data_IF_730768496502
#
_entry.id   IF_730768496502
#
_cell.length_a   1.000
_cell.length_b   1.000
_cell.length_c   1.000
_cell.angle_alpha   90.00
_cell.angle_beta   90.00
_cell.angle_gamma   90.00
#
_symmetry.space_group_name_H-M   'P 1'
#
loop_
_entity.id
_entity.type
_entity.pdbx_description
1 polymer ?
#
# COMPACT_ATOMS: atom_id res chain seq x y z
N UNK A 1 -16.75 -16.98 -14.38
CA UNK A 1 -15.88 -16.69 -12.83
C UNK A 1 -16.79 -17.55 -11.92
N UNK A 2 -15.47 -18.69 -11.03
CA UNK A 2 -16.18 -19.62 -10.04
C UNK A 2 -15.23 -19.10 -8.92
N UNK A 3 -15.89 -19.49 -7.58
CA UNK A 3 -15.07 -19.09 -6.48
C UNK A 3 -15.23 -20.16 -5.45
N UNK A 4 -14.81 -20.86 -4.55
CA UNK A 4 -14.97 -21.69 -3.85
C UNK A 4 -15.14 -21.36 -2.37
N UNK A 5 -16.78 -21.19 -1.76
CA UNK A 5 -17.26 -21.11 -0.55
C UNK A 5 -17.42 -22.42 -0.04
N UNK A 6 -16.76 -22.80 1.20
CA UNK A 6 -17.05 -23.88 2.36
C UNK A 6 -17.13 -25.15 1.62
N UNK A 7 -15.98 -25.44 0.37
CA UNK A 7 -16.24 -26.59 -0.37
C UNK A 7 -16.82 -26.94 -1.65
N UNK A 8 -17.83 -25.53 -2.04
CA UNK A 8 -18.24 -25.88 -3.10
C UNK A 8 -18.02 -24.63 -3.73
N UNK A 9 -18.09 -25.49 -5.13
CA UNK A 9 -17.74 -24.08 -6.32
C UNK A 9 -19.23 -23.42 -7.17
N UNK A 10 -19.05 -21.99 -6.71
CA UNK A 10 -19.96 -21.08 -6.81
C UNK A 10 -19.77 -20.02 -7.74
N UNK A 11 -20.96 -20.52 -8.99
CA UNK A 11 -20.90 -19.27 -10.50
C UNK A 11 -21.27 -17.98 -9.92
N UNK A 12 -19.81 -17.07 -10.55
CA UNK A 12 -20.19 -15.38 -9.96
C UNK A 12 -21.12 -15.11 -10.89
N UNK A 13 -22.39 -14.82 -10.63
CA UNK A 13 -23.39 -14.29 -11.83
C UNK A 13 -23.59 -12.90 -11.25
N UNK A 14 -23.30 -12.08 -10.04
CA UNK A 14 -22.88 -10.70 -9.77
C UNK A 14 -22.10 -9.83 -10.42
N UNK A 15 -22.51 -8.57 -10.11
CA UNK A 15 -21.71 -7.35 -11.04
C UNK A 15 -20.40 -7.44 -9.60
N UNK A 16 -19.18 -7.10 -10.08
CA UNK A 16 -17.71 -7.21 -8.88
C UNK A 16 -17.63 -5.26 -9.09
N UNK A 17 -17.80 -5.27 -7.92
CA UNK A 17 -16.82 -3.38 -7.92
C UNK A 17 -15.88 -3.02 -6.93
N UNK A 18 -15.14 -2.80 -7.07
CA UNK A 18 -13.89 -2.50 -5.85
C UNK A 18 -14.14 -0.92 -5.16
N UNK A 19 -14.01 -0.26 -4.12
CA UNK A 19 -14.15 1.02 -3.42
C UNK A 19 -12.56 1.39 -3.22
N UNK A 20 -12.00 1.97 -3.86
CA UNK A 20 -10.92 2.38 -3.01
C UNK A 20 -10.68 3.34 -2.01
N UNK A 21 -11.61 4.18 -2.30
CA UNK A 21 -11.97 5.36 -1.07
C UNK A 21 -12.80 5.46 0.59
N UNK A 22 -12.78 4.09 1.07
CA UNK A 22 -13.41 3.67 2.11
C UNK A 22 -11.79 3.21 2.39
N UNK A 23 -10.97 2.58 2.52
CA UNK A 23 -9.67 2.46 3.20
C UNK A 23 -9.42 3.46 4.00
N UNK A 24 -9.08 3.06 5.39
CA UNK A 24 -8.76 4.35 6.61
C UNK A 24 -7.18 4.08 6.47
N UNK A 25 -6.81 3.69 5.63
CA UNK A 25 -4.81 3.75 5.78
C UNK A 25 -4.70 4.74 4.31
N UNK A 26 -3.61 5.74 5.00
CA UNK A 26 -3.36 6.77 3.66
C UNK A 26 -2.52 6.17 2.60
N UNK A 27 -3.00 6.49 1.72
CA UNK A 27 -2.48 6.05 0.08
C UNK A 27 -0.83 6.44 0.12
N UNK A 28 -0.25 5.97 -1.21
CA UNK A 28 0.97 6.19 -1.32
C UNK A 28 1.64 7.42 -1.61
N UNK A 29 0.51 8.54 -2.30
CA UNK A 29 0.98 9.99 -2.29
C UNK A 29 0.50 10.64 -0.97
N UNK A 30 -0.29 10.32 -0.15
CA UNK A 30 -0.20 10.58 1.06
C UNK A 30 0.55 10.17 2.10
N UNK A 31 1.06 8.88 2.19
CA UNK A 31 2.57 8.37 2.78
C UNK A 31 3.74 9.39 2.61
N UNK A 32 3.90 9.51 1.47
CA UNK A 32 4.90 11.36 0.63
C UNK A 32 4.96 12.41 1.38
N UNK A 33 3.57 12.45 1.46
CA UNK A 33 3.45 14.37 1.81
C UNK A 33 3.64 13.78 3.75
N UNK A 34 3.28 13.00 4.11
CA UNK A 34 3.56 12.76 5.40
C UNK A 34 4.94 12.74 5.87
N UNK A 35 5.39 11.94 5.16
CA UNK A 35 7.27 12.06 5.48
C UNK A 35 7.83 13.44 4.98
N UNK A 36 7.38 13.91 3.65
CA UNK A 36 8.19 15.38 3.39
C UNK A 36 7.60 16.47 4.65
N UNK A 37 6.39 16.55 4.57
CA UNK A 37 5.92 17.39 6.19
C UNK A 37 6.43 17.34 7.47
N UNK A 38 7.05 16.46 7.32
CA UNK A 38 7.96 16.54 8.50
C UNK A 38 8.99 17.89 8.25
N UNK A 39 8.76 18.59 9.53
CA UNK A 39 9.61 19.93 9.72
C UNK A 39 11.16 19.82 10.08
N UNK A 40 11.93 18.64 10.54
CA UNK A 40 13.01 18.13 10.63
C UNK A 40 13.24 16.99 9.67
N UNK A 41 13.71 17.20 8.61
CA UNK A 41 13.90 15.51 7.73
C UNK A 41 13.99 14.31 8.69
N UNK A 42 13.55 13.40 8.04
CA UNK A 42 14.09 12.07 9.20
C UNK A 42 15.30 11.70 8.66
N UNK A 43 16.31 11.23 9.50
CA UNK A 43 17.48 10.42 9.01
C UNK A 43 17.47 9.05 7.93
N UNK A 44 16.48 8.16 8.68
CA UNK A 44 16.17 7.01 8.05
C UNK A 44 14.56 7.07 8.22
N UNK A 45 14.19 6.21 7.32
CA UNK A 45 12.56 5.85 7.48
C UNK A 45 12.92 4.38 7.26
N UNK A 46 12.02 3.68 8.04
CA UNK A 46 11.83 2.00 8.42
C UNK A 46 10.38 1.90 7.65
N UNK A 47 10.53 0.24 6.96
CA UNK A 47 8.67 0.06 6.81
C UNK A 47 8.68 -0.83 7.27
N UNK A 48 7.75 -0.82 8.13
CA UNK A 48 7.21 -2.21 8.76
C UNK A 48 6.01 -2.65 8.28
N UNK A 49 4.89 -1.75 8.29
CA UNK A 49 3.37 -2.58 7.71
C UNK A 49 3.30 -2.49 6.20
N UNK A 50 3.27 -3.78 5.40
CA UNK A 50 3.18 -3.68 4.45
C UNK A 50 3.33 -5.31 3.11
N UNK A 51 2.83 -5.23 2.02
CA UNK A 51 3.25 -6.41 1.95
C UNK A 51 4.83 -6.72 1.09
N UNK A 52 5.49 -7.43 1.34
CA UNK A 52 7.35 -7.08 0.78
C UNK A 52 7.44 -6.71 -0.57
N UNK A 53 6.62 -7.01 -1.54
CA UNK A 53 6.98 -6.08 -2.87
C UNK A 53 6.49 -4.90 -2.95
N UNK A 54 5.32 -4.55 -2.13
CA UNK A 54 4.82 -3.31 -2.36
C UNK A 54 5.63 -2.07 -1.44
N UNK A 55 6.32 -3.00 -0.16
CA UNK A 55 7.39 -2.09 0.63
C UNK A 55 8.89 -2.00 -0.26
N UNK A 56 8.79 -3.10 -0.94
CA UNK A 56 10.61 -3.15 -1.23
C UNK A 56 10.42 -1.73 -3.16
N UNK A 57 9.29 -1.42 -3.67
CA UNK A 57 8.74 -0.74 -4.27
C UNK A 57 8.73 0.43 -3.92
N UNK A 58 8.06 0.83 -2.91
CA UNK A 58 7.68 2.00 -2.07
C UNK A 58 9.26 2.57 -1.65
N UNK A 59 10.12 1.59 -0.93
CA UNK A 59 11.80 1.51 -0.76
C UNK A 59 12.48 2.36 -1.68
N UNK A 60 12.49 1.86 -2.87
CA UNK A 60 12.98 2.22 -4.11
C UNK A 60 12.53 3.70 -4.38
N UNK A 61 11.22 4.16 -4.28
CA UNK A 61 10.51 5.65 -4.98
C UNK A 61 10.77 6.62 -3.65
N UNK A 62 10.97 6.00 -2.85
CA UNK A 62 11.60 6.91 -1.23
C UNK A 62 13.50 7.25 -1.57
N UNK A 63 14.23 6.28 -2.34
CA UNK A 63 15.33 6.24 -2.41
C UNK A 63 15.72 7.50 -3.36
N UNK A 64 14.73 7.57 -4.62
CA UNK A 64 15.20 7.91 -5.73
C UNK A 64 14.78 9.48 -5.19
N UNK A 65 14.07 9.95 -4.21
CA UNK A 65 13.60 10.96 -3.96
C UNK A 65 14.72 11.33 -2.84
N UNK A 66 15.68 10.93 -2.58
CA UNK A 66 17.03 11.26 -1.32
C UNK A 66 16.75 10.77 0.16
N UNK A 67 15.36 10.17 0.62
CA UNK A 67 15.54 9.55 1.17
C UNK A 67 16.64 8.32 1.65
N UNK A 68 16.33 7.89 2.88
CA UNK A 68 17.73 6.94 3.75
C UNK A 68 16.54 6.39 4.02
N UNK A 69 16.52 4.35 3.34
CA UNK A 69 15.30 3.85 3.39
C UNK A 69 15.96 2.51 4.12
N UNK A 70 15.76 2.38 5.51
CA UNK A 70 16.21 0.85 6.42
C UNK A 70 15.10 -0.81 6.29
#
# INVERSE_FOLDING_TARGET
MQVSIDNKDVEVNAQIHGMSGYSAHADKEELYRFIEGIATPPKEVHLIHGEPNTQSEFAQELQERGFVVV
#
